data_IF_355012657347
#
_entry.id   IF_355012657347
#
_cell.length_a   1.000
_cell.length_b   1.000
_cell.length_c   1.000
_cell.angle_alpha   90.00
_cell.angle_beta   90.00
_cell.angle_gamma   90.00
#
_symmetry.space_group_name_H-M   'P 1'
#
loop_
_entity.id
_entity.type
_entity.pdbx_description
1 polymer ?
#
# COMPACT_ATOMS: atom_id res chain seq x y z
N UNK A 1 -4.29 -9.91 -0.93
CA UNK A 1 -3.69 -10.67 -1.76
C UNK A 1 -4.09 -11.78 -2.56
N UNK A 2 -3.63 -13.08 -3.54
CA UNK A 2 -4.50 -13.81 -4.33
C UNK A 2 -5.11 -14.26 -3.66
N UNK A 3 -6.51 -14.78 -3.29
CA UNK A 3 -7.52 -16.01 -3.14
C UNK A 3 -7.53 -16.95 -3.77
N UNK A 4 -7.57 -18.40 -3.46
CA UNK A 4 -7.80 -19.55 -3.65
C UNK A 4 -9.18 -20.08 -2.92
N UNK A 5 -9.74 -21.23 -3.17
CA UNK A 5 -10.62 -21.87 -2.80
C UNK A 5 -10.43 -22.36 -1.41
N UNK A 6 -9.43 -22.07 -0.47
CA UNK A 6 -9.18 -22.39 1.01
C UNK A 6 -8.54 -20.51 1.91
N UNK A 7 -8.57 -19.81 1.07
CA UNK A 7 -8.55 -18.37 1.36
C UNK A 7 -7.65 -17.48 0.77
N UNK A 8 -6.57 -17.12 1.57
CA UNK A 8 -5.90 -16.20 0.79
C UNK A 8 -4.38 -17.18 1.00
N UNK A 9 -3.67 -16.83 -0.45
CA UNK A 9 -2.20 -17.56 -0.62
C UNK A 9 -1.57 -17.16 -0.05
N UNK A 10 -0.80 -17.65 1.21
CA UNK A 10 0.66 -16.88 1.85
C UNK A 10 1.80 -17.48 1.77
N UNK A 11 2.89 -16.96 1.29
CA UNK A 11 4.15 -17.20 1.52
C UNK A 11 4.84 -18.21 2.43
N UNK A 12 5.19 -19.27 2.17
CA UNK A 12 5.81 -20.42 3.11
C UNK A 12 7.50 -19.51 3.34
N UNK A 13 7.97 -19.70 4.40
CA UNK A 13 9.14 -19.80 4.70
C UNK A 13 10.37 -20.61 3.44
N UNK A 14 9.93 -21.90 3.29
CA UNK A 14 10.08 -22.53 2.18
C UNK A 14 10.17 -22.44 1.13
N UNK A 15 9.31 -21.78 0.72
CA UNK A 15 8.90 -21.12 -0.95
C UNK A 15 9.80 -19.83 -0.71
N UNK A 16 10.15 -19.36 0.26
CA UNK A 16 10.82 -17.53 -0.10
C UNK A 16 11.80 -18.02 -0.01
N UNK A 17 12.93 -19.09 0.35
CA UNK A 17 14.01 -19.51 0.67
C UNK A 17 14.43 -19.80 -1.07
N UNK A 18 13.58 -21.13 -1.56
CA UNK A 18 13.89 -21.71 -2.83
C UNK A 18 13.44 -20.73 -3.59
N UNK A 19 12.87 -19.99 -3.95
CA UNK A 19 13.08 -19.01 -4.77
C UNK A 19 14.42 -17.88 -5.28
N UNK A 20 14.95 -17.70 -4.13
CA UNK A 20 15.79 -16.82 -3.46
C UNK A 20 16.90 -18.06 -4.17
N UNK A 21 17.33 -18.87 -3.89
CA UNK A 21 18.09 -19.90 -4.18
C UNK A 21 18.43 -20.04 -5.83
N UNK A 22 16.66 -20.13 -6.81
CA UNK A 22 16.89 -20.19 -8.04
C UNK A 22 16.83 -19.03 -8.86
N UNK A 23 16.47 -17.83 -8.12
CA UNK A 23 17.07 -16.65 -8.65
C UNK A 23 19.11 -16.59 -8.53
N UNK A 24 19.37 -16.72 -7.12
CA UNK A 24 20.64 -17.05 -6.65
C UNK A 24 21.69 -17.85 -7.69
N UNK A 25 21.18 -19.28 -8.11
CA UNK A 25 21.83 -20.02 -9.30
C UNK A 25 21.43 -18.97 -10.69
N UNK A 26 20.79 -18.13 -11.19
CA UNK A 26 20.58 -17.42 -12.45
C UNK A 26 21.85 -15.88 -12.31
N UNK A 27 22.56 -16.24 -11.21
CA UNK A 27 23.16 -14.55 -11.04
C UNK A 27 22.17 -12.92 -10.09
N UNK A 28 21.13 -14.00 -10.25
CA UNK A 28 20.45 -12.65 -9.51
C UNK A 28 20.15 -12.79 -7.89
N UNK A 29 20.96 -11.16 -7.23
CA UNK A 29 20.49 -11.27 -5.78
C UNK A 29 19.29 -10.37 -5.53
N UNK A 30 18.25 -10.26 -5.17
CA UNK A 30 17.53 -9.25 -4.57
C UNK A 30 18.03 -8.72 -3.35
N UNK A 31 17.51 -7.52 -2.87
CA UNK A 31 17.76 -6.69 -1.96
C UNK A 31 16.75 -6.92 -1.21
N UNK A 32 15.70 -6.93 -1.90
CA UNK A 32 14.27 -6.92 -1.61
C UNK A 32 13.32 -7.95 -1.83
N UNK A 33 12.70 -8.73 -1.49
CA UNK A 33 11.62 -9.79 -1.32
C UNK A 33 10.13 -9.40 -0.81
N UNK A 34 9.32 -9.25 -2.04
CA UNK A 34 7.70 -9.13 -1.49
C UNK A 34 7.11 -10.29 -1.29
N UNK A 35 6.40 -10.72 0.27
CA UNK A 35 6.04 -11.99 0.21
C UNK A 35 4.37 -12.09 0.43
N UNK A 36 3.90 -12.51 0.15
CA UNK A 36 2.00 -12.66 0.39
C UNK A 36 1.98 -12.95 2.36
N UNK A 37 1.59 -12.20 2.86
CA UNK A 37 1.56 -12.24 4.42
C UNK A 37 0.27 -12.12 4.56
N UNK A 38 -0.95 -11.98 3.57
CA UNK A 38 -2.87 -11.83 4.08
C UNK A 38 -2.57 -10.24 4.27
N UNK A 39 -1.77 -9.33 3.69
CA UNK A 39 -2.15 -7.81 3.44
C UNK A 39 -3.19 -7.70 1.72
N UNK A 40 -4.11 -7.15 2.01
CA UNK A 40 -4.47 -6.43 0.65
C UNK A 40 -3.94 -5.19 0.47
N UNK A 41 -4.42 -4.97 -1.58
CA UNK A 41 -4.22 -3.95 -1.82
C UNK A 41 -5.25 -2.50 -1.87
N UNK A 42 -5.19 -1.82 -1.30
CA UNK A 42 -6.48 -0.68 -1.29
C UNK A 42 -6.63 -0.43 0.25
N UNK A 43 -7.89 0.29 0.51
CA UNK A 43 -8.31 0.43 1.92
C UNK A 43 -9.63 -0.37 1.70
N UNK A 44 -9.39 -1.59 2.82
CA UNK A 44 -10.19 -3.02 3.11
C UNK A 44 -11.73 -2.21 3.20
N UNK A 45 -12.97 -2.68 3.07
CA UNK A 45 -13.99 -2.57 3.37
C UNK A 45 -15.11 -3.93 4.16
N UNK A 46 -15.93 -3.58 4.74
CA UNK A 46 -16.97 -4.24 5.27
C UNK A 46 -17.98 -3.44 5.57
N UNK A 47 -19.08 -4.19 5.12
CA UNK A 47 -20.41 -3.95 5.01
C UNK A 47 -20.46 -2.63 4.21
N UNK A 48 -19.58 -2.00 3.41
CA UNK A 48 -19.99 -1.08 2.25
C UNK A 48 -19.34 0.41 3.03
N UNK A 49 -18.33 -0.26 4.01
CA UNK A 49 -17.53 1.09 5.19
C UNK A 49 -16.20 0.39 5.11
N UNK A 50 -15.51 1.79 5.11
CA UNK A 50 -13.65 1.08 5.35
C UNK A 50 -13.86 0.72 6.53
N UNK A 51 -12.67 0.27 6.76
CA UNK A 51 -12.38 -0.39 7.60
C UNK A 51 -10.90 -0.87 8.08
N UNK A 52 -10.21 -0.99 9.46
CA UNK A 52 -8.77 -1.26 9.38
C UNK A 52 -8.25 -2.52 8.53
N UNK A 53 -6.66 -2.53 8.18
CA UNK A 53 -6.33 -3.58 7.74
C UNK A 53 -5.16 -3.96 8.85
N UNK A 54 -5.71 -5.17 9.23
CA UNK A 54 -5.54 -5.95 10.14
C UNK A 54 -5.33 -7.69 10.02
N UNK A 55 -4.93 -7.72 8.49
CA UNK A 55 -4.63 -8.91 7.87
C UNK A 55 -3.47 -9.58 7.59
N UNK A 56 -2.50 -8.23 8.05
CA UNK A 56 -1.24 -8.98 8.19
C UNK A 56 -0.61 -9.70 8.90
N UNK A 57 -0.09 -10.93 8.85
CA UNK A 57 0.13 -11.61 9.68
C UNK A 57 2.05 -11.47 9.94
N UNK A 58 1.84 -10.99 10.83
CA UNK A 58 3.10 -10.42 11.41
C UNK A 58 3.91 -11.83 11.89
N UNK A 59 3.30 -12.55 12.69
CA UNK A 59 3.88 -14.11 13.09
C UNK A 59 4.41 -14.91 11.70
N UNK A 60 3.85 -15.23 10.47
CA UNK A 60 4.72 -15.42 9.75
C UNK A 60 5.41 -14.71 8.87
N UNK A 61 5.55 -13.70 8.66
CA UNK A 61 6.31 -12.29 8.21
C UNK A 61 7.52 -12.57 8.73
N UNK A 62 7.58 -12.75 10.66
CA UNK A 62 8.69 -13.07 11.02
C UNK A 62 9.45 -14.67 10.93
N UNK A 63 8.78 -15.41 10.40
CA UNK A 63 9.37 -16.74 10.31
C UNK A 63 9.66 -16.88 8.88
N UNK A 64 9.48 -16.13 7.82
CA UNK A 64 9.88 -15.94 6.52
C UNK A 64 11.19 -15.26 6.38
N UNK A 65 11.51 -14.34 6.98
CA UNK A 65 12.26 -13.11 7.29
C UNK A 65 13.67 -13.56 8.25
N UNK A 66 13.26 -14.79 9.06
CA UNK A 66 14.31 -15.77 9.76
C UNK A 66 14.29 -17.32 9.36
N UNK A 67 14.53 -17.29 8.33
CA UNK A 67 14.86 -18.24 7.28
C UNK A 67 15.56 -18.14 6.06
N UNK A 68 14.62 -16.56 5.63
CA UNK A 68 15.76 -15.83 4.01
C UNK A 68 17.12 -15.85 5.40
N UNK A 69 17.22 -15.39 6.16
CA UNK A 69 18.68 -14.62 7.01
C UNK A 69 19.24 -16.00 7.23
N UNK A 70 18.11 -17.38 7.88
CA UNK A 70 18.90 -18.78 8.21
C UNK A 70 19.82 -19.52 7.03
N UNK A 71 19.26 -19.31 5.89
CA UNK A 71 19.86 -19.64 4.65
C UNK A 71 20.99 -18.97 4.01
N UNK A 72 21.73 -17.44 4.41
CA UNK A 72 22.65 -16.76 4.41
C UNK A 72 22.28 -15.69 3.42
N UNK A 73 21.04 -14.87 2.91
CA UNK A 73 20.01 -14.20 1.85
C UNK A 73 20.54 -12.98 2.76
N UNK A 74 21.14 -11.72 2.21
CA UNK A 74 20.89 -10.68 2.84
C UNK A 74 19.71 -9.56 2.78
N UNK A 75 18.93 -10.78 1.96
CA UNK A 75 17.48 -10.17 1.24
C UNK A 75 16.68 -9.51 2.42
N UNK A 76 15.88 -8.52 2.55
CA UNK A 76 15.09 -8.49 3.44
C UNK A 76 13.62 -8.57 2.69
N UNK A 77 12.74 -8.29 3.31
CA UNK A 77 10.99 -8.11 2.66
C UNK A 77 10.47 -6.52 2.48
N UNK A 78 9.85 -6.51 1.58
CA UNK A 78 8.57 -5.39 0.91
C UNK A 78 7.93 -5.50 1.73
N UNK A 79 6.92 -4.78 2.44
CA UNK A 79 5.62 -5.14 2.81
C UNK A 79 4.90 -4.20 1.43
N UNK A 80 3.60 -5.04 0.93
CA UNK A 80 2.63 -4.52 -0.01
C UNK A 80 1.77 -4.41 1.04
N UNK A 81 0.78 -3.58 0.78
CA UNK A 81 -0.98 -3.10 1.28
C UNK A 81 -0.76 -2.46 2.29
N UNK A 82 -0.32 -2.01 3.22
CA UNK A 82 -0.10 -1.17 4.53
C UNK A 82 -1.36 -0.53 4.26
N UNK A 83 -2.01 0.42 3.72
CA UNK A 83 -2.78 1.30 3.52
C UNK A 83 -4.29 0.84 4.56
N UNK A 84 -4.66 1.64 5.42
CA UNK A 84 -5.90 1.38 6.33
C UNK A 84 -5.01 0.08 7.24
N UNK A 85 -3.38 0.01 7.70
CA UNK A 85 -3.58 -0.65 8.58
C UNK A 85 -3.08 0.99 9.93
N UNK A 86 -3.19 0.85 10.90
CA UNK A 86 -3.28 1.76 11.87
C UNK A 86 -1.92 2.02 11.99
N UNK A 87 -1.48 3.11 12.13
CA UNK A 87 0.11 3.89 12.50
C UNK A 87 0.96 3.13 13.55
N UNK A 88 -0.20 2.84 14.55
CA UNK A 88 0.51 2.03 16.33
C UNK A 88 0.32 0.87 16.06
N UNK A 89 -0.07 0.39 14.66
CA UNK A 89 0.29 -1.28 14.79
C UNK A 89 1.54 -1.58 14.02
N UNK A 90 2.28 -0.71 13.19
CA UNK A 90 2.99 -0.64 12.28
C UNK A 90 4.40 -0.50 13.36
N UNK A 91 4.28 0.33 14.08
CA UNK A 91 5.21 0.89 14.80
C UNK A 91 5.02 -0.19 15.64
N UNK A 92 4.33 -0.44 16.45
CA UNK A 92 4.31 -1.71 17.18
C UNK A 92 5.12 -3.16 17.18
N UNK A 93 4.49 -3.56 16.07
CA UNK A 93 3.91 -5.38 15.65
C UNK A 93 5.75 -5.52 14.22
N UNK A 94 5.73 -4.45 13.34
CA UNK A 94 6.45 -4.81 11.98
C UNK A 94 7.54 -5.22 12.73
N UNK A 95 7.90 -6.20 12.28
CA UNK A 95 9.51 -7.14 12.68
C UNK A 95 10.34 -5.71 11.80
N UNK A 96 11.19 -5.44 13.02
CA UNK A 96 12.09 -3.69 12.76
C UNK A 96 13.24 -4.53 11.92
N UNK A 97 13.92 -4.00 11.08
CA UNK A 97 15.09 -4.19 10.24
C UNK A 97 14.87 -5.89 9.42
N UNK A 98 13.75 -6.31 9.33
CA UNK A 98 13.21 -7.49 8.74
C UNK A 98 12.67 -6.74 7.29
N UNK A 99 11.44 -5.84 7.62
CA UNK A 99 10.41 -5.17 6.33
C UNK A 99 11.54 -4.03 6.26
N UNK A 100 11.77 -3.66 5.49
CA UNK A 100 12.87 -2.70 5.13
C UNK A 100 11.69 -1.45 3.99
N UNK A 101 11.26 -1.57 3.43
CA UNK A 101 9.86 -1.19 2.44
C UNK A 101 8.67 -1.34 2.45
N UNK A 102 7.76 0.13 2.86
CA UNK A 102 6.70 -0.19 2.78
C UNK A 102 5.60 0.64 1.62
N UNK A 103 4.75 -0.01 1.16
CA UNK A 103 3.98 0.41 0.03
C UNK A 103 2.50 1.10 0.73
N UNK A 104 2.19 2.31 0.47
CA UNK A 104 1.28 2.51 1.21
C UNK A 104 0.36 4.05 -0.04
N UNK A 105 0.43 3.03 -1.50
CA UNK A 105 0.02 4.29 -2.80
C UNK A 105 -1.17 4.72 -2.40
N UNK A 106 -2.33 3.85 -1.90
CA UNK A 106 -4.08 4.65 -1.82
C UNK A 106 -3.97 5.45 -0.61
N UNK A 107 -2.83 5.12 0.11
CA UNK A 107 -2.97 6.52 0.97
C UNK A 107 -2.87 7.63 0.38
N UNK A 108 -1.82 8.18 -0.49
CA UNK A 108 -1.44 9.30 -1.08
C UNK A 108 -2.72 9.29 -2.21
N UNK A 109 -3.28 8.71 -2.59
CA UNK A 109 -4.18 8.58 -3.35
C UNK A 109 -5.49 9.27 -2.56
N UNK A 110 -5.86 8.77 -1.79
CA UNK A 110 -7.04 9.28 -1.13
C UNK A 110 -6.82 10.69 -0.42
N UNK A 111 -5.95 11.37 -0.06
CA UNK A 111 -5.49 12.50 0.17
C UNK A 111 -5.95 13.37 -0.28
N UNK A 112 -5.46 12.88 -1.80
CA UNK A 112 -5.81 13.79 -3.13
C UNK A 112 -7.27 13.78 -3.26
N UNK A 113 -7.81 12.59 -2.96
CA UNK A 113 -9.54 12.94 -2.82
C UNK A 113 -10.26 13.54 -2.33
N UNK A 114 -9.34 13.90 -0.54
CA UNK A 114 -9.63 14.31 0.31
C UNK A 114 -9.81 16.10 0.01
N UNK A 115 -8.83 16.05 -0.77
CA UNK A 115 -8.15 17.90 -0.93
C UNK A 115 -8.92 17.95 -1.87
N UNK A 116 -9.52 17.75 -2.86
CA UNK A 116 -10.41 17.81 -4.41
C UNK A 116 -12.02 17.56 -4.10
N UNK A 117 -12.17 16.87 -2.71
CA UNK A 117 -13.86 16.65 -2.45
C UNK A 117 -14.20 18.44 -1.74
N UNK A 118 -13.12 18.96 -0.42
CA UNK A 118 -12.94 20.07 -0.12
C UNK A 118 -12.85 21.17 -0.85
N UNK A 119 -11.62 21.33 -1.80
CA UNK A 119 -11.16 22.60 -2.75
C UNK A 119 -11.79 22.79 -3.90
N UNK A 120 -11.99 21.90 -4.76
CA UNK A 120 -12.21 21.61 -6.12
C UNK A 120 -13.94 20.48 -5.87
N UNK A 121 -14.64 20.66 -5.36
CA UNK A 121 -15.70 20.00 -5.25
C UNK A 121 -16.19 19.64 -6.89
N UNK A 122 -16.37 20.89 -7.79
CA UNK A 122 -16.82 20.38 -9.18
C UNK A 122 -16.10 19.39 -9.61
N UNK A 123 -14.85 19.15 -9.69
CA UNK A 123 -13.58 18.18 -10.53
C UNK A 123 -13.85 17.09 -9.23
N UNK A 124 -14.24 17.18 -8.12
CA UNK A 124 -14.35 15.88 -7.33
C UNK A 124 -15.62 14.70 -7.11
N UNK A 125 -16.57 15.97 -7.84
CA UNK A 125 -17.77 15.42 -8.21
C UNK A 125 -17.69 14.78 -9.59
N UNK A 126 -17.43 15.31 -10.83
CA UNK A 126 -16.85 14.56 -12.20
C UNK A 126 -16.27 12.91 -12.17
N UNK A 127 -15.18 13.24 -11.30
CA UNK A 127 -14.74 12.01 -10.82
C UNK A 127 -14.85 10.89 -10.18
N UNK A 128 -16.04 11.16 -9.36
CA UNK A 128 -16.78 10.13 -8.41
C UNK A 128 -17.89 9.89 -9.20
N UNK A 129 -18.58 10.77 -10.04
CA UNK A 129 -19.62 10.04 -11.37
C UNK A 129 -18.99 9.20 -12.17
N UNK A 130 -18.00 9.58 -12.87
CA UNK A 130 -17.38 9.18 -13.82
C UNK A 130 -17.00 7.71 -13.20
N UNK A 131 -16.31 7.25 -11.87
CA UNK A 131 -15.75 6.53 -11.61
C UNK A 131 -17.26 5.32 -11.32
N UNK A 132 -18.20 5.93 -10.95
CA UNK A 132 -19.64 4.61 -10.51
C UNK A 132 -19.86 4.43 -11.69
N UNK A 133 -20.67 5.64 -12.68
CA UNK A 133 -20.81 5.27 -14.00
C UNK A 133 -20.02 4.00 -14.62
N UNK A 134 -18.83 3.93 -14.72
CA UNK A 134 -17.48 3.26 -15.44
C UNK A 134 -17.39 2.08 -14.78
N UNK A 135 -17.55 1.67 -13.37
CA UNK A 135 -17.06 0.77 -12.73
C UNK A 135 -18.31 0.28 -11.73
N UNK A 136 -19.38 1.07 -11.34
CA UNK A 136 -20.29 0.61 -10.44
C UNK A 136 -20.74 -0.93 -10.81
N UNK A 137 -20.82 -1.03 -12.25
CA UNK A 137 -21.67 -2.30 -12.25
C UNK A 137 -20.54 -3.84 -12.08
N UNK A 138 -19.34 -3.59 -12.69
CA UNK A 138 -18.53 -4.59 -12.40
C UNK A 138 -17.97 -4.64 -10.88
N UNK A 139 -17.99 -3.31 -10.16
CA UNK A 139 -17.47 -3.64 -8.79
C UNK A 139 -18.88 -4.32 -7.87
N UNK A 140 -20.12 -4.13 -8.20
CA UNK A 140 -21.04 -4.52 -7.38
C UNK A 140 -21.10 -6.06 -8.19
N UNK A 141 -20.78 -6.63 -9.38
CA UNK A 141 -20.67 -8.05 -9.14
C UNK A 141 -19.74 -8.77 -8.39
N UNK A 142 -18.66 -8.03 -8.34
CA UNK A 142 -17.86 -8.19 -7.62
C UNK A 142 -17.99 -8.21 -5.94
N UNK A 143 -19.07 -7.79 -5.31
CA UNK A 143 -19.31 -7.62 -4.38
C UNK A 143 -19.57 -6.83 -3.03
N UNK A 144 -19.06 -5.43 -4.07
CA UNK A 144 -19.20 -4.06 -3.54
C UNK A 144 -20.88 -3.78 -3.05
N UNK A 145 -20.68 -3.10 -1.61
CA UNK A 145 -21.54 -3.26 -1.17
C UNK A 145 -22.31 -1.61 -1.31
N UNK A 146 -21.38 -0.73 -1.67
CA UNK A 146 -21.85 0.90 -1.08
C UNK A 146 -20.88 1.80 -2.62
N UNK A 147 -21.58 2.55 -2.67
CA UNK A 147 -21.08 3.57 -3.96
C UNK A 147 -19.20 4.10 -3.02
N UNK A 148 -19.42 4.66 -2.15
CA UNK A 148 -18.11 4.93 -1.15
C UNK A 148 -16.68 2.93 -1.24
N UNK A 149 -17.61 2.22 -0.87
CA UNK A 149 -16.54 0.93 -1.49
C UNK A 149 -16.32 1.31 -2.88
N UNK A 150 -16.96 1.15 -4.18
CA UNK A 150 -17.02 1.29 -5.66
C UNK A 150 -15.92 2.58 -5.87
N UNK A 151 -16.17 3.63 -5.54
CA UNK A 151 -14.90 4.70 -5.54
C UNK A 151 -13.78 4.22 -5.15
N UNK A 152 -13.46 3.71 -3.80
CA UNK A 152 -12.55 3.40 -3.01
C UNK A 152 -11.71 2.38 -3.71
N UNK A 153 -12.46 1.58 -4.69
CA UNK A 153 -11.41 0.18 -4.80
C UNK A 153 -11.48 0.90 -6.58
N UNK A 154 -11.85 1.86 -6.99
CA UNK A 154 -11.54 2.16 -8.42
C UNK A 154 -11.34 3.39 -8.74
N UNK A 155 -11.37 4.27 -8.10
CA UNK A 155 -10.74 5.63 -8.23
C UNK A 155 -9.68 5.99 -8.75
N UNK A 156 -9.02 5.06 -8.27
CA UNK A 156 -7.57 4.90 -8.87
C UNK A 156 -7.15 5.22 -10.73
N UNK A 157 -8.51 4.41 -11.25
CA UNK A 157 -8.35 4.46 -12.93
C UNK A 157 -8.61 6.39 -13.32
N UNK A 158 -9.34 6.98 -12.27
CA UNK A 158 -9.66 8.05 -12.69
C UNK A 158 -8.49 9.00 -12.66
N UNK A 159 -7.55 9.02 -11.92
CA UNK A 159 -6.24 9.84 -12.08
C UNK A 159 -5.92 9.93 -13.33
N UNK A 160 -5.39 8.73 -14.46
CA UNK A 160 -5.45 8.98 -15.74
C UNK A 160 -6.45 9.66 -16.64
N UNK A 161 -7.47 9.03 -16.08
CA UNK A 161 -8.86 9.44 -16.98
C UNK A 161 -8.61 11.25 -16.34
N UNK A 162 -8.73 12.32 -15.74
CA UNK A 162 -8.31 13.25 -14.92
C UNK A 162 -7.06 13.79 -14.82
N UNK A 163 -6.34 13.39 -15.74
CA UNK A 163 -4.77 13.90 -15.26
C UNK A 163 -4.75 15.43 -15.73
N UNK A 164 -5.16 16.01 -17.14
CA UNK A 164 -5.17 17.29 -17.05
C UNK A 164 -6.21 18.41 -16.05
N UNK A 165 -7.23 17.87 -15.66
CA UNK A 165 -7.19 18.39 -14.51
C UNK A 165 -6.72 18.35 -13.36
N UNK A 166 -5.63 17.61 -12.83
CA UNK A 166 -5.41 17.37 -11.66
C UNK A 166 -3.93 18.33 -11.70
N UNK A 167 -3.33 18.35 -13.22
CA UNK A 167 -2.70 18.79 -12.98
C UNK A 167 -2.47 20.39 -13.56
N UNK A 168 -4.29 20.24 -13.82
CA UNK A 168 -4.49 22.43 -13.56
C UNK A 168 -5.22 22.49 -12.41
N UNK A 169 -4.54 22.18 -11.31
CA UNK A 169 -4.95 22.53 -9.99
C UNK A 169 -4.76 23.55 -9.76
N UNK A 170 -5.74 24.44 -8.60
CA UNK A 170 -5.35 25.97 -8.24
C UNK A 170 -3.88 25.88 -6.96
N UNK A 171 -3.26 26.72 -6.96
CA UNK A 171 -1.91 26.44 -6.55
C UNK A 171 -2.34 26.29 -4.83
N UNK A 172 -3.52 26.77 -4.54
CA UNK A 172 -3.95 26.50 -2.81
C UNK A 172 -4.31 25.01 -2.53
N UNK A 173 -4.69 24.70 -3.64
CA UNK A 173 -5.54 23.13 -4.21
C UNK A 173 -3.97 22.40 -3.79
N UNK A 174 -3.18 22.92 -4.48
CA UNK A 174 -1.87 21.78 -4.66
C UNK A 174 -1.01 21.92 -3.10
N UNK A 175 -1.18 22.65 -2.70
CA UNK A 175 -0.43 23.18 -1.49
C UNK A 175 -1.04 22.77 -0.28
N UNK A 176 -2.77 22.48 0.08
CA UNK A 176 -3.09 21.76 0.76
C UNK A 176 -2.48 19.88 0.27
N UNK A 177 -2.33 19.72 -0.72
CA UNK A 177 -2.24 18.14 -1.39
C UNK A 177 -0.95 17.89 -1.13
N UNK A 178 0.25 18.75 -1.10
CA UNK A 178 1.50 18.86 -0.60
C UNK A 178 1.60 19.13 1.02
N UNK A 179 1.23 19.57 2.02
CA UNK A 179 1.21 19.74 3.18
C UNK A 179 0.61 18.57 3.68
N UNK A 180 -0.78 18.00 3.30
CA UNK A 180 -1.43 16.73 3.92
C UNK A 180 -0.11 15.50 3.28
N UNK A 181 0.46 15.18 1.97
CA UNK A 181 1.60 14.36 1.49
C UNK A 181 2.68 14.30 2.73
N UNK A 182 3.15 15.58 2.93
CA UNK A 182 3.93 15.45 3.87
C UNK A 182 3.77 14.96 5.26
N UNK A 183 2.57 15.28 6.27
CA UNK A 183 2.48 15.08 7.37
C UNK A 183 2.53 13.24 7.09
N UNK A 184 1.28 12.68 6.14
CA UNK A 184 1.45 11.23 6.09
C UNK A 184 2.30 10.56 5.87
N UNK A 185 3.23 11.41 5.37
CA UNK A 185 4.75 10.82 4.84
C UNK A 185 5.82 10.55 6.34
N UNK A 186 5.46 11.96 7.10
CA UNK A 186 6.54 12.12 8.42
C UNK A 186 5.66 10.85 9.34
N UNK A 187 4.13 10.72 9.38
CA UNK A 187 3.68 10.12 10.51
C UNK A 187 3.85 8.47 9.67
N UNK A 188 4.35 7.90 8.53
CA UNK A 188 4.81 7.09 8.67
C UNK A 188 6.07 6.60 8.50
N UNK A 189 6.90 7.51 8.63
CA UNK A 189 8.54 7.31 8.43
C UNK A 189 8.95 7.36 10.36
N UNK A 190 7.50 7.91 11.26
CA UNK A 190 7.85 7.72 12.54
C UNK A 190 7.42 6.19 12.69
N UNK A 191 6.28 6.13 12.25
CA UNK A 191 5.92 3.97 12.31
C UNK A 191 6.91 3.41 12.05
N UNK A 192 7.52 3.46 10.41
CA UNK A 192 8.63 2.56 9.94
C UNK A 192 9.77 2.53 10.97
N UNK A 193 10.16 3.77 12.51
CA UNK A 193 11.28 4.46 12.92
C UNK A 193 12.78 4.74 11.35
N UNK A 194 12.08 5.26 10.29
CA UNK A 194 12.66 5.24 9.39
C UNK A 194 13.43 7.20 9.18
N UNK A 195 12.62 7.82 9.95
CA UNK A 195 13.72 9.06 10.51
C UNK A 195 15.39 9.08 10.14
N UNK A 196 15.15 9.92 9.82
CA UNK A 196 17.15 10.23 9.32
C UNK A 196 17.72 9.09 8.85
N UNK A 197 17.01 8.01 8.03
CA UNK A 197 17.88 6.99 7.07
C UNK A 197 17.74 7.62 5.60
N UNK A 198 17.62 8.31 5.51
CA UNK A 198 17.98 9.07 3.98
C UNK A 198 19.88 9.97 4.37
N UNK A 199 20.27 10.88 5.47
CA UNK A 199 21.71 10.77 5.86
C UNK A 199 22.89 9.74 5.99
N UNK A 200 21.87 8.51 6.04
CA UNK A 200 23.04 7.32 5.72
C UNK A 200 23.36 7.07 4.74
N UNK A 201 22.14 7.29 3.82
CA UNK A 201 22.70 6.92 2.21
C UNK A 201 23.62 7.68 2.13
N UNK A 202 23.60 9.05 2.28
CA UNK A 202 24.77 10.43 1.69
C UNK A 202 26.09 9.59 1.66
N UNK A 203 26.47 8.58 2.99
CA UNK A 203 27.92 8.33 3.17
C UNK A 203 28.22 7.25 1.94
N UNK A 204 27.15 6.99 1.39
CA UNK A 204 27.84 5.63 0.75
C UNK A 204 27.86 6.05 -1.34
N UNK A 205 28.04 7.64 -0.97
CA UNK A 205 28.71 7.87 -2.26
C UNK A 205 30.02 8.37 -2.20
#
# INVERSE_FOLDING_TARGET
GKKNGQGLVLTSPEEAVTFLEMLGERGVRPHLLAIANGSSHGTPYAHGKPVEQLSIDIPLTRRVAQAIRGAGFPTRLAQHGITGTPLSFIEEQFPRGDILKGNVGTAFMNLVWESLAEKEPALYKRVYDWTLSTYGKEARDKGAESDAEVFGKYSKHAIRQFKPDVEALKPASVADIEARAFAVADAHFKAFHSQGSAEKARVFK
#
